data_IF_464775348233
#
_entry.id   IF_464775348233
#
_cell.length_a   1.000
_cell.length_b   1.000
_cell.length_c   1.000
_cell.angle_alpha   90.00
_cell.angle_beta   90.00
_cell.angle_gamma   90.00
#
_symmetry.space_group_name_H-M   'P 1'
#
loop_
_entity.id
_entity.type
_entity.pdbx_description
1 polymer ?
#
# COMPACT_ATOMS: atom_id res chain seq x y z
N UNK A 1 -17.12 -50.51 -66.44
CA UNK A 1 -16.62 -50.23 -65.04
C UNK A 1 -15.93 -48.91 -64.97
N UNK A 2 -16.04 -48.21 -66.66
CA UNK A 2 -15.72 -46.31 -66.08
C UNK A 2 -16.18 -45.85 -64.94
N UNK A 3 -18.17 -46.54 -64.94
CA UNK A 3 -18.49 -45.39 -64.26
C UNK A 3 -18.38 -45.84 -62.80
N UNK A 4 -17.44 -46.92 -62.23
CA UNK A 4 -17.37 -46.88 -60.50
C UNK A 4 -16.34 -46.22 -60.07
N UNK A 5 -15.26 -45.56 -61.32
CA UNK A 5 -14.03 -45.05 -61.07
C UNK A 5 -14.43 -43.39 -60.73
N UNK A 6 -15.54 -43.35 -61.78
CA UNK A 6 -16.22 -41.61 -61.49
C UNK A 6 -16.81 -41.19 -60.43
N UNK A 7 -17.82 -42.15 -59.60
CA UNK A 7 -18.33 -41.82 -59.25
C UNK A 7 -17.39 -42.01 -57.61
N UNK A 8 -16.57 -42.70 -57.80
CA UNK A 8 -15.24 -42.67 -56.54
C UNK A 8 -14.67 -41.37 -56.76
N UNK A 9 -14.31 -41.03 -57.72
CA UNK A 9 -13.70 -39.56 -57.71
C UNK A 9 -14.46 -38.58 -57.66
N UNK A 10 -16.05 -38.54 -57.92
CA UNK A 10 -17.12 -37.49 -57.39
C UNK A 10 -16.90 -37.33 -55.63
N UNK A 11 -17.10 -38.83 -55.00
CA UNK A 11 -17.65 -38.66 -53.93
C UNK A 11 -15.88 -38.15 -52.81
N UNK A 12 -14.61 -37.87 -53.82
CA UNK A 12 -13.48 -37.84 -53.22
C UNK A 12 -13.52 -36.30 -53.09
N UNK A 13 -13.66 -35.81 -54.32
CA UNK A 13 -13.51 -34.36 -54.60
C UNK A 13 -14.53 -33.50 -53.42
N UNK A 14 -15.75 -34.06 -53.41
CA UNK A 14 -17.08 -33.20 -52.48
C UNK A 14 -16.26 -33.69 -51.12
N UNK A 15 -15.63 -34.78 -50.43
CA UNK A 15 -14.88 -34.77 -49.37
C UNK A 15 -13.74 -33.41 -48.85
N UNK A 16 -13.02 -33.40 -49.97
CA UNK A 16 -12.14 -32.42 -49.79
C UNK A 16 -12.35 -31.02 -49.96
N UNK A 17 -13.33 -30.53 -50.57
CA UNK A 17 -14.37 -29.41 -50.13
C UNK A 17 -14.71 -29.09 -49.08
N UNK A 18 -15.21 -30.07 -48.36
CA UNK A 18 -15.63 -30.52 -46.87
C UNK A 18 -14.84 -30.34 -46.10
N UNK A 19 -13.38 -31.12 -46.34
CA UNK A 19 -12.64 -30.95 -45.19
C UNK A 19 -11.80 -29.54 -45.30
N UNK A 20 -11.64 -28.86 -46.61
CA UNK A 20 -11.59 -26.93 -46.84
C UNK A 20 -11.98 -26.46 -46.42
N UNK A 21 -13.39 -26.52 -45.86
CA UNK A 21 -14.34 -25.47 -45.65
C UNK A 21 -14.44 -25.59 -44.36
N UNK A 22 -14.26 -26.87 -43.46
CA UNK A 22 -13.99 -26.79 -41.69
C UNK A 22 -12.70 -26.61 -41.45
N UNK A 23 -11.76 -26.67 -42.61
CA UNK A 23 -10.09 -26.49 -42.12
C UNK A 23 -10.37 -24.72 -41.39
N UNK A 24 -11.12 -24.20 -42.54
CA UNK A 24 -10.90 -22.70 -42.41
C UNK A 24 -11.66 -22.09 -41.54
N UNK A 25 -13.24 -22.26 -41.29
CA UNK A 25 -13.42 -22.68 -40.26
C UNK A 25 -12.41 -22.72 -38.96
N UNK A 26 -12.12 -23.98 -38.59
CA UNK A 26 -10.86 -23.82 -37.76
C UNK A 26 -10.13 -22.86 -37.04
N UNK A 27 -9.55 -22.89 -38.53
CA UNK A 27 -8.40 -21.66 -38.25
C UNK A 27 -9.23 -19.99 -38.38
N UNK A 28 -10.29 -19.79 -38.46
CA UNK A 28 -10.65 -18.84 -38.30
C UNK A 28 -11.05 -18.74 -37.19
N UNK A 29 -11.03 -19.66 -36.28
CA UNK A 29 -11.83 -19.66 -34.97
C UNK A 29 -10.65 -19.19 -33.96
N UNK A 30 -9.63 -20.35 -34.22
CA UNK A 30 -8.16 -20.24 -33.78
C UNK A 30 -7.43 -19.12 -33.72
N UNK A 31 -8.00 -18.21 -35.46
CA UNK A 31 -6.91 -17.12 -35.10
C UNK A 31 -7.71 -15.94 -34.81
N UNK A 32 -9.07 -16.10 -34.58
CA UNK A 32 -9.77 -15.23 -33.42
C UNK A 32 -9.57 -15.46 -32.13
N UNK A 33 -9.49 -16.24 -31.36
CA UNK A 33 -8.65 -16.42 -30.55
C UNK A 33 -7.58 -15.62 -30.19
N UNK A 34 -6.47 -16.26 -30.83
CA UNK A 34 -4.86 -16.02 -30.83
C UNK A 34 -4.80 -14.03 -30.68
N UNK A 35 -5.97 -13.45 -31.47
CA UNK A 35 -5.71 -11.85 -31.85
C UNK A 35 -6.69 -11.35 -31.00
N UNK A 36 -7.06 -12.01 -30.06
CA UNK A 36 -8.10 -11.54 -28.43
C UNK A 36 -7.27 -11.64 -27.33
N UNK A 37 -6.40 -13.13 -27.26
CA UNK A 37 -5.44 -13.09 -26.34
C UNK A 37 -4.78 -12.49 -26.69
N UNK A 38 -3.91 -11.80 -27.84
CA UNK A 38 -2.78 -11.03 -28.14
C UNK A 38 -2.89 -9.80 -27.78
N UNK A 39 -4.24 -9.31 -27.61
CA UNK A 39 -4.92 -7.95 -27.18
C UNK A 39 -4.66 -7.73 -25.70
N UNK A 40 -5.33 -8.49 -24.94
CA UNK A 40 -5.79 -8.95 -23.53
C UNK A 40 -4.12 -8.58 -23.07
N UNK A 41 -2.99 -9.66 -23.72
CA UNK A 41 -1.90 -9.14 -23.23
C UNK A 41 -1.11 -8.39 -23.09
N UNK A 42 -1.37 -7.56 -24.13
CA UNK A 42 -1.13 -6.06 -24.82
C UNK A 42 -1.75 -5.08 -23.25
N UNK A 43 -2.95 -5.29 -23.41
CA UNK A 43 -3.86 -4.11 -22.36
C UNK A 43 -3.21 -5.48 -21.21
N UNK A 44 -2.96 -6.41 -20.80
CA UNK A 44 -2.05 -6.72 -18.59
C UNK A 44 -0.33 -5.79 -19.61
N UNK A 45 0.17 -6.17 -19.87
CA UNK A 45 1.19 -4.95 -19.69
C UNK A 45 1.17 -3.51 -19.61
N UNK A 46 0.16 -3.02 -20.27
CA UNK A 46 -0.32 -1.64 -20.20
C UNK A 46 -0.77 -1.06 -18.60
N UNK A 47 -1.43 -1.98 -18.29
CA UNK A 47 -2.15 -2.04 -16.54
C UNK A 47 -0.76 -2.29 -15.78
N UNK A 48 0.01 -3.41 -15.86
CA UNK A 48 0.82 -3.65 -14.94
C UNK A 48 2.31 -2.45 -14.77
N UNK A 49 2.41 -1.90 -15.98
CA UNK A 49 3.22 -0.26 -15.92
C UNK A 49 2.44 0.56 -15.33
N UNK A 50 1.48 0.54 -15.00
CA UNK A 50 0.93 1.70 -14.62
C UNK A 50 0.69 1.84 -13.48
N UNK A 51 -0.04 0.37 -12.56
CA UNK A 51 0.39 0.25 -11.29
C UNK A 51 2.03 0.34 -10.75
N UNK A 52 2.81 -0.50 -11.51
CA UNK A 52 4.34 -0.30 -11.06
C UNK A 52 4.78 1.07 -10.93
N UNK A 53 3.77 2.45 -12.00
CA UNK A 53 4.57 3.53 -11.68
C UNK A 53 3.73 4.72 -10.69
N UNK A 54 2.44 3.98 -10.33
CA UNK A 54 1.54 4.41 -9.19
C UNK A 54 2.12 3.67 -7.80
N UNK A 55 2.66 2.73 -8.20
CA UNK A 55 3.37 2.26 -6.85
C UNK A 55 4.44 2.76 -6.58
N UNK A 56 5.51 3.07 -7.50
CA UNK A 56 6.66 3.89 -7.48
C UNK A 56 6.35 5.03 -6.70
N UNK A 57 5.65 6.03 -7.23
CA UNK A 57 5.17 7.30 -6.43
C UNK A 57 4.84 7.06 -5.26
N UNK A 58 3.88 6.45 -4.88
CA UNK A 58 3.59 6.23 -3.54
C UNK A 58 4.52 5.92 -2.29
N UNK A 59 5.80 4.98 -2.82
CA UNK A 59 6.46 4.64 -2.20
C UNK A 59 7.71 5.89 -2.21
N UNK A 60 7.68 6.62 -2.86
CA UNK A 60 8.51 8.05 -3.16
C UNK A 60 7.96 8.63 -2.09
N UNK A 61 7.13 9.31 -2.26
CA UNK A 61 5.88 9.83 -0.97
C UNK A 61 6.19 9.09 0.49
N UNK A 62 6.56 7.80 0.50
CA UNK A 62 6.28 7.40 1.52
C UNK A 62 7.82 7.71 2.19
N UNK A 63 8.77 7.19 1.34
CA UNK A 63 10.15 7.73 2.05
C UNK A 63 10.29 8.84 2.34
N UNK A 64 10.34 9.71 1.55
CA UNK A 64 9.76 11.60 2.16
C UNK A 64 8.91 11.79 3.40
N UNK A 65 8.05 11.17 3.45
CA UNK A 65 7.61 11.18 4.76
C UNK A 65 8.20 10.53 5.80
N UNK A 66 8.86 9.10 5.66
CA UNK A 66 9.63 8.66 6.60
C UNK A 66 11.20 9.50 6.96
N UNK A 67 12.00 9.94 5.78
CA UNK A 67 12.61 10.93 6.22
C UNK A 67 12.23 12.07 7.56
N UNK A 68 11.33 13.13 6.87
CA UNK A 68 10.75 13.66 7.77
C UNK A 68 10.51 13.25 9.54
N UNK A 69 10.15 11.31 9.60
CA UNK A 69 9.80 11.30 10.81
C UNK A 69 11.47 10.73 11.32
N UNK A 70 12.09 10.82 10.57
CA UNK A 70 13.57 10.71 11.77
C UNK A 70 13.92 11.90 12.14
N UNK A 71 14.59 12.81 11.48
CA UNK A 71 14.11 14.34 12.33
C UNK A 71 13.24 14.42 13.70
N UNK A 72 12.16 14.34 13.50
CA UNK A 72 11.08 14.31 14.51
C UNK A 72 11.37 13.09 15.54
N UNK A 73 11.97 12.01 15.52
CA UNK A 73 12.38 11.15 16.75
C UNK A 73 13.74 12.14 17.24
N UNK A 74 14.52 12.38 16.58
CA UNK A 74 16.04 12.78 16.43
C UNK A 74 15.24 14.13 17.76
N UNK A 75 14.05 14.70 17.27
CA UNK A 75 13.72 15.89 18.55
C UNK A 75 13.35 15.50 19.61
N UNK A 76 12.23 14.03 19.41
CA UNK A 76 12.21 13.48 20.93
C UNK A 76 13.30 13.50 21.67
N UNK A 77 13.99 12.35 20.73
CA UNK A 77 15.03 11.32 22.17
C UNK A 77 16.26 12.93 22.65
N UNK A 78 16.09 13.96 21.73
CA UNK A 78 16.85 15.30 22.51
C UNK A 78 15.86 15.78 24.05
N UNK A 79 14.68 15.88 23.46
CA UNK A 79 14.35 16.39 24.77
C UNK A 79 13.81 15.00 25.83
N UNK A 80 14.13 13.68 25.65
CA UNK A 80 14.75 12.57 26.62
C UNK A 80 15.97 12.54 27.08
N UNK A 81 16.80 13.13 26.53
CA UNK A 81 18.58 13.19 27.32
C UNK A 81 18.08 14.75 28.25
N UNK A 82 17.79 15.72 27.49
CA UNK A 82 17.36 17.06 27.87
C UNK A 82 16.44 16.84 29.52
N UNK A 83 15.66 15.93 29.60
CA UNK A 83 14.89 15.96 30.74
C UNK A 83 15.59 15.04 31.73
N UNK A 84 16.28 13.46 31.22
CA UNK A 84 17.04 13.23 31.84
C UNK A 84 18.13 13.57 33.13
N UNK A 85 18.94 14.62 31.71
CA UNK A 85 19.93 16.16 32.66
C UNK A 85 19.78 16.40 33.22
N UNK A 86 18.24 16.99 33.30
CA UNK A 86 17.54 18.33 33.66
C UNK A 86 17.32 17.73 35.62
N UNK A 87 16.97 16.17 35.48
CA UNK A 87 16.51 15.43 36.99
C UNK A 87 17.61 15.09 37.26
N UNK A 88 18.50 15.21 36.86
CA UNK A 88 20.36 14.82 37.92
C UNK A 88 20.34 15.69 38.64
N UNK A 89 20.05 17.36 38.85
CA UNK A 89 20.13 18.01 39.37
C UNK A 89 18.92 18.72 39.67
N UNK A 90 18.78 19.31 41.38
CA UNK A 90 17.62 19.65 41.85
C UNK A 90 17.45 20.76 42.03
N UNK A 91 18.97 21.61 41.04
CA UNK A 91 18.79 23.36 41.17
C UNK A 91 18.40 23.46 39.97
N UNK A 92 18.37 22.86 38.93
CA UNK A 92 17.59 23.02 36.91
C UNK A 92 16.78 23.68 37.08
N UNK A 93 16.50 24.44 35.64
CA UNK A 93 15.13 25.30 35.69
C UNK A 93 13.92 24.46 35.74
N UNK A 94 13.23 24.36 36.70
CA UNK A 94 11.96 23.90 36.28
C UNK A 94 11.12 24.15 34.93
N UNK A 95 11.19 25.33 34.50
CA UNK A 95 10.55 25.58 33.18
C UNK A 95 10.93 25.09 31.92
N UNK A 96 12.55 24.43 31.81
CA UNK A 96 12.98 23.83 30.89
C UNK A 96 12.65 22.27 31.20
N UNK A 97 12.59 21.55 32.58
CA UNK A 97 12.46 20.68 32.74
C UNK A 97 10.62 20.02 32.41
N UNK A 98 9.65 20.73 32.59
CA UNK A 98 8.90 20.20 32.08
C UNK A 98 8.67 20.96 30.66
N UNK A 99 9.50 21.37 29.87
CA UNK A 99 9.32 21.80 28.22
C UNK A 99 9.21 20.41 27.80
N UNK A 100 10.96 19.71 28.27
CA UNK A 100 11.38 18.59 27.66
C UNK A 100 11.11 17.21 27.81
N UNK A 101 10.44 17.40 29.08
CA UNK A 101 9.61 16.02 29.50
C UNK A 101 8.33 16.34 28.61
N UNK A 102 7.36 17.27 28.80
CA UNK A 102 6.58 17.73 27.42
C UNK A 102 6.93 16.45 26.36
N UNK A 103 8.27 17.50 25.55
CA UNK A 103 8.38 17.29 23.97
C UNK A 103 9.10 15.39 24.02
N UNK A 104 9.23 15.20 24.96
CA UNK A 104 10.21 13.42 25.13
C UNK A 104 8.45 12.44 25.00
N UNK A 105 7.53 13.06 25.53
CA UNK A 105 6.00 12.81 25.21
C UNK A 105 5.52 12.72 23.62
N UNK A 106 6.02 13.43 22.77
CA UNK A 106 5.20 13.55 21.63
C UNK A 106 5.20 12.32 20.91
N UNK A 107 3.74 12.28 20.01
CA UNK A 107 4.10 11.14 19.36
C UNK A 107 3.22 11.68 17.86
N UNK A 108 4.27 11.57 16.70
CA UNK A 108 3.39 11.66 15.33
C UNK A 108 3.22 10.14 14.76
N UNK A 109 2.41 10.16 14.09
CA UNK A 109 1.19 9.07 13.60
C UNK A 109 1.37 9.64 12.04
N UNK A 110 1.50 8.76 10.48
CA UNK A 110 2.11 8.90 9.72
C UNK A 110 1.52 7.74 9.24
N UNK A 111 0.23 7.55 8.56
CA UNK A 111 -0.17 6.47 7.80
C UNK A 111 0.92 6.19 7.00
N UNK A 112 0.75 4.77 6.08
CA UNK A 112 1.39 4.62 5.18
C UNK A 112 0.67 4.34 3.91
N UNK A 113 0.63 5.17 2.90
CA UNK A 113 -0.34 4.76 1.65
C UNK A 113 -0.29 3.49 1.43
N UNK A 114 -1.43 2.91 1.47
CA UNK A 114 -1.57 1.85 0.66
C UNK A 114 -2.30 1.17 -0.61
N UNK A 115 -3.51 2.48 -0.62
CA UNK A 115 -4.11 2.62 -2.15
C UNK A 115 -4.08 1.39 -3.44
N UNK A 116 -2.99 1.87 -3.89
CA UNK A 116 -2.65 1.00 -4.72
C UNK A 116 -2.11 -0.28 -4.86
N UNK A 117 -1.21 -0.33 -3.40
CA UNK A 117 -1.30 -1.69 -2.96
C UNK A 117 -2.24 -2.87 -3.19
N UNK A 118 -3.51 -1.92 -2.10
CA UNK A 118 -4.93 -2.92 -1.90
C UNK A 118 -5.42 -2.88 -3.11
N UNK A 119 -5.34 -2.03 -3.68
CA UNK A 119 -6.18 -2.01 -5.69
C UNK A 119 -5.71 -3.11 -6.02
N UNK A 120 -4.29 -3.68 -6.43
CA UNK A 120 -3.60 -4.54 -7.08
C UNK A 120 -3.64 -5.53 -6.70
N UNK A 121 -4.09 -6.15 -5.04
CA UNK A 121 -4.44 -7.24 -4.35
C UNK A 121 -5.73 -7.69 -4.30
N UNK A 122 -6.95 -6.96 -4.86
CA UNK A 122 -8.25 -6.77 -4.33
C UNK A 122 -8.72 -7.10 -6.11
N UNK A 123 -7.86 -6.69 -7.00
CA UNK A 123 -7.94 -7.14 -8.41
C UNK A 123 -7.48 -8.64 -8.74
N UNK A 124 -6.96 -9.39 -8.14
CA UNK A 124 -5.90 -10.26 -8.22
C UNK A 124 -5.02 -9.96 -8.88
N UNK A 125 -4.16 -8.93 -9.54
CA UNK A 125 -3.42 -7.97 -10.61
C UNK A 125 -2.01 -8.40 -10.19
N UNK A 126 -1.68 -9.16 -9.56
CA UNK A 126 -0.23 -9.10 -8.59
C UNK A 126 0.64 -9.81 -9.56
N UNK A 127 -0.09 -10.89 -10.59
CA UNK A 127 0.80 -11.54 -11.68
C UNK A 127 1.40 -10.45 -12.76
N UNK A 128 0.56 -9.75 -12.82
CA UNK A 128 1.01 -7.97 -13.88
C UNK A 128 2.00 -6.97 -13.47
N UNK A 129 2.37 -7.35 -12.26
CA UNK A 129 3.27 -6.51 -11.90
C UNK A 129 5.41 -7.01 -12.65
N UNK A 130 6.10 -6.41 -12.92
CA UNK A 130 7.20 -6.66 -13.59
C UNK A 130 7.92 -7.77 -12.00
N UNK A 131 8.70 -8.67 -12.62
CA UNK A 131 9.17 -9.71 -12.15
C UNK A 131 9.97 -9.61 -9.92
N UNK A 132 9.61 -10.05 -9.29
CA UNK A 132 9.98 -9.92 -7.88
C UNK A 132 9.41 -8.41 -7.13
N UNK A 133 8.36 -7.66 -7.88
CA UNK A 133 7.74 -6.24 -7.30
C UNK A 133 7.02 -6.75 -6.34
N UNK A 134 6.26 -7.93 -7.06
CA UNK A 134 4.95 -8.15 -6.00
C UNK A 134 4.97 -8.97 -4.61
N UNK A 135 6.37 -9.19 -4.37
CA UNK A 135 6.97 -9.75 -3.20
C UNK A 135 7.80 -8.32 -2.63
N UNK A 136 8.27 -8.13 -3.05
CA UNK A 136 8.87 -6.83 -2.61
C UNK A 136 7.67 -5.45 -1.69
N UNK A 137 6.84 -5.50 -2.67
CA UNK A 137 5.13 -4.79 -2.26
C UNK A 137 5.05 -5.00 -1.32
N UNK A 138 4.31 -6.93 -1.27
CA UNK A 138 3.75 -7.65 -0.02
C UNK A 138 4.67 -7.84 1.27
N UNK A 139 5.90 -7.65 1.13
CA UNK A 139 6.92 -7.36 2.23
C UNK A 139 6.85 -6.46 3.23
N UNK A 140 6.63 -5.22 2.17
CA UNK A 140 6.71 -3.89 2.80
C UNK A 140 5.32 -3.19 3.73
N UNK A 141 4.45 -3.69 2.88
CA UNK A 141 3.35 -3.94 3.18
C UNK A 141 2.33 -4.74 4.11
N UNK A 142 3.24 -5.77 4.43
CA UNK A 142 2.98 -6.51 5.31
C UNK A 142 2.83 -6.03 6.83
N UNK A 143 3.40 -5.38 7.15
CA UNK A 143 3.28 -4.39 9.15
C UNK A 143 3.05 -3.19 8.46
N UNK A 144 2.42 -2.41 9.39
CA UNK A 144 2.21 -1.08 9.42
C UNK A 144 3.21 -0.82 10.63
N UNK A 145 4.34 0.07 10.48
CA UNK A 145 5.50 -0.03 11.57
C UNK A 145 4.96 1.22 12.00
N UNK A 146 4.10 1.79 11.68
CA UNK A 146 4.08 3.46 12.34
C UNK A 146 2.57 3.56 13.10
N UNK A 147 1.89 2.24 13.09
CA UNK A 147 1.08 1.98 14.08
C UNK A 147 1.44 1.18 14.94
N UNK A 148 2.21 0.23 14.74
CA UNK A 148 3.09 -0.46 16.18
C UNK A 148 3.63 0.17 16.97
N UNK A 149 4.65 1.43 16.34
CA UNK A 149 5.11 2.31 17.69
C UNK A 149 4.25 3.05 17.67
N UNK A 150 3.44 3.82 17.42
CA UNK A 150 2.11 4.47 18.20
C UNK A 150 1.46 4.22 19.21
N UNK A 151 1.18 2.24 18.96
CA UNK A 151 0.54 1.84 19.88
C UNK A 151 1.30 1.97 20.85
N UNK A 152 2.78 1.21 21.21
CA UNK A 152 3.60 1.18 22.35
C UNK A 152 4.31 2.21 22.95
N UNK A 153 4.07 3.47 22.36
CA UNK A 153 4.79 5.01 23.04
C UNK A 153 3.31 5.54 22.97
N UNK A 154 1.72 5.20 22.73
CA UNK A 154 1.04 5.42 23.45
C UNK A 154 0.14 4.77 24.95
N UNK A 155 0.83 3.15 25.22
CA UNK A 155 0.73 3.10 26.03
C UNK A 155 1.97 2.98 27.10
N UNK A 156 2.68 3.69 26.52
CA UNK A 156 4.25 4.23 27.77
C UNK A 156 3.54 4.63 28.56
N UNK A 157 4.00 4.02 30.20
CA UNK A 157 3.47 4.68 31.46
C UNK A 157 4.21 5.98 31.71
N UNK A 158 5.37 6.44 30.90
CA UNK A 158 6.04 7.76 30.78
C UNK A 158 4.69 8.57 30.34
N UNK A 159 4.67 8.51 29.06
CA UNK A 159 3.74 9.40 28.15
C UNK A 159 2.27 9.65 29.30
N UNK A 160 1.88 8.46 29.81
CA UNK A 160 0.63 8.48 30.52
C UNK A 160 1.11 9.75 31.90
N UNK A 161 1.89 9.76 32.14
CA UNK A 161 2.20 10.03 33.44
C UNK A 161 2.34 11.81 33.04
N UNK A 162 3.39 11.75 32.54
CA UNK A 162 3.63 13.18 31.72
C UNK A 162 2.38 14.38 31.34
N UNK A 163 1.63 13.30 30.57
CA UNK A 163 0.59 13.88 29.86
C UNK A 163 -0.63 14.68 31.36
N UNK A 164 -0.81 13.24 32.04
CA UNK A 164 -1.39 13.70 33.13
C UNK A 164 -1.15 14.90 33.62
N UNK A 165 -0.16 14.97 34.08
CA UNK A 165 0.52 16.42 34.98
C UNK A 165 0.79 17.78 34.37
N UNK A 166 1.07 17.51 32.80
CA UNK A 166 1.10 18.62 32.05
C UNK A 166 0.39 18.96 30.88
N UNK A 167 -1.24 18.67 31.49
CA UNK A 167 -2.23 18.67 30.66
C UNK A 167 -2.00 19.72 29.05
N UNK A 168 -2.68 18.99 27.71
CA UNK A 168 -2.34 20.10 26.68
C UNK A 168 -4.12 20.83 27.14
N UNK A 169 -3.98 22.21 26.64
CA UNK A 169 -5.18 22.74 26.30
C UNK A 169 -5.99 21.93 25.63
N UNK A 170 -6.26 21.22 25.04
CA UNK A 170 -7.04 21.01 24.18
C UNK A 170 -8.02 19.32 24.88
N UNK A 171 -6.93 19.08 26.06
CA UNK A 171 -7.57 17.70 27.15
C UNK A 171 -7.77 17.95 28.55
N UNK A 172 -8.43 19.57 28.47
CA UNK A 172 -9.51 19.64 29.45
C UNK A 172 -10.89 19.58 29.55
N UNK A 173 -11.48 18.72 29.80
CA UNK A 173 -12.82 18.78 29.30
C UNK A 173 -13.30 20.04 30.22
N UNK A 174 -14.22 20.26 28.89
CA UNK A 174 -14.85 21.64 28.65
C UNK A 174 -16.58 21.42 29.56
N UNK A 175 -15.75 21.71 31.08
CA UNK A 175 -16.85 21.94 32.23
C UNK A 175 -17.04 23.47 31.83
N UNK A 176 -18.14 23.85 31.25
CA UNK A 176 -18.44 24.45 31.14
C UNK A 176 -19.57 25.37 32.33
N UNK A 177 -19.14 25.88 33.43
CA UNK A 177 -20.25 26.03 34.45
C UNK A 177 -21.71 26.26 33.39
N UNK A 178 -22.40 25.76 34.03
CA UNK A 178 -24.19 25.77 33.51
C UNK A 178 -24.34 26.69 34.85
N UNK A 179 -24.21 28.33 34.26
CA UNK A 179 -25.11 29.25 34.68
C UNK A 179 -26.55 28.73 34.63
N UNK A 180 -27.05 28.30 36.06
CA UNK A 180 -28.30 28.38 36.25
C UNK A 180 -29.07 29.63 35.95
N UNK A 181 -29.96 29.58 34.47
CA UNK A 181 -30.84 30.82 34.66
C UNK A 181 -31.82 30.47 36.15
N UNK A 182 -32.19 31.33 36.77
CA UNK A 182 -33.54 31.77 37.33
C UNK A 182 -33.58 33.16 37.14
#
# INVERSE_FOLDING_TARGET
MILRRVIQHVRKQEWTAIAIDFAIVVIGVFVGIQVANWNQELADERLGHAYALRLQADLKRDLLARRELVDYHAAVLRGVERTDALLANPRSDAKALVVNAYRASELNYRATSRATWDEIVSSADTGLLPPGVARSAGEYFAIDSARLTLDGLTQSGYRHRVRMIIPHRSDRPTHLPMQARR
#
